data_IF_236232330002
#
_entry.id   IF_236232330002
#
_cell.length_a   1.000
_cell.length_b   1.000
_cell.length_c   1.000
_cell.angle_alpha   90.00
_cell.angle_beta   90.00
_cell.angle_gamma   90.00
#
_symmetry.space_group_name_H-M   'P 1'
#
loop_
_entity.id
_entity.type
_entity.pdbx_description
1 polymer ?
#
# COMPACT_ATOMS: atom_id res chain seq x y z
N UNK A 1 -10.30 13.54 23.06
CA UNK A 1 -9.38 12.43 22.43
C UNK A 1 -8.33 13.03 21.62
N UNK A 2 -7.21 13.29 21.74
CA UNK A 2 -6.27 14.17 20.93
C UNK A 2 -5.38 13.42 19.89
N UNK A 3 -5.96 13.07 19.05
CA UNK A 3 -5.53 12.54 17.87
C UNK A 3 -3.92 12.84 17.11
N UNK A 4 -3.19 13.95 17.84
CA UNK A 4 -2.30 14.49 17.63
C UNK A 4 -0.26 13.71 17.44
N UNK A 5 -1.03 12.71 18.50
CA UNK A 5 0.22 11.89 18.85
C UNK A 5 0.36 10.63 17.98
N UNK A 6 -0.72 10.13 17.55
CA UNK A 6 -0.84 9.22 16.76
C UNK A 6 -0.09 10.02 15.09
N UNK A 7 -0.56 10.95 14.81
CA UNK A 7 -0.01 11.90 13.52
C UNK A 7 1.54 12.30 13.22
N UNK A 8 1.69 11.91 14.50
CA UNK A 8 3.30 12.51 15.13
C UNK A 8 4.40 11.32 15.42
N UNK A 9 3.56 10.27 15.36
CA UNK A 9 4.16 9.02 15.37
C UNK A 9 4.97 8.30 14.30
N UNK A 10 6.35 8.28 14.47
CA UNK A 10 7.54 8.08 13.61
C UNK A 10 7.24 6.21 13.14
N UNK A 11 7.30 5.75 12.09
CA UNK A 11 6.98 4.58 12.08
C UNK A 11 6.96 4.20 10.56
N UNK A 12 6.96 2.90 10.10
CA UNK A 12 7.38 2.09 9.07
C UNK A 12 6.66 0.91 8.98
N UNK A 13 6.01 0.83 7.40
CA UNK A 13 5.74 -0.49 7.29
C UNK A 13 6.70 -1.34 6.86
N UNK A 14 6.51 -2.79 7.22
CA UNK A 14 7.46 -3.81 7.00
C UNK A 14 6.32 -4.86 6.17
N UNK A 15 6.30 -5.28 4.63
CA UNK A 15 5.24 -6.35 4.46
C UNK A 15 6.57 -7.41 3.59
N UNK A 16 6.16 -8.35 4.43
CA UNK A 16 7.13 -9.10 3.88
C UNK A 16 6.05 -10.80 3.10
N UNK A 17 6.99 -11.02 1.65
CA UNK A 17 6.03 -11.85 1.15
C UNK A 17 5.97 -13.52 1.38
N UNK A 18 5.00 -13.78 1.87
CA UNK A 18 5.17 -15.53 2.02
C UNK A 18 5.47 -16.28 1.27
N UNK A 19 4.12 -15.86 0.24
CA UNK A 19 4.35 -16.71 -1.33
C UNK A 19 4.69 -15.58 -2.62
N UNK A 20 5.32 -16.00 -3.33
CA UNK A 20 5.98 -15.67 -4.80
C UNK A 20 4.28 -14.27 -4.84
N UNK A 21 4.84 -13.06 -4.63
CA UNK A 21 3.81 -11.81 -5.28
C UNK A 21 4.15 -11.45 -6.50
N UNK A 22 3.33 -11.71 -7.94
CA UNK A 22 3.20 -11.16 -8.85
C UNK A 22 2.32 -10.10 -9.22
N UNK A 23 2.15 -9.76 -10.91
CA UNK A 23 1.26 -8.60 -11.14
C UNK A 23 0.00 -9.47 -10.95
N UNK A 24 0.18 -10.80 -11.52
CA UNK A 24 -1.29 -11.65 -12.08
C UNK A 24 -1.91 -12.14 -10.33
N UNK A 25 -0.79 -12.98 -9.87
CA UNK A 25 -1.78 -12.80 -7.77
C UNK A 25 -1.46 -11.90 -7.05
N UNK A 26 -1.51 -10.57 -7.28
CA UNK A 26 -2.04 -9.54 -6.53
C UNK A 26 -0.69 -8.87 -6.04
N UNK A 27 0.16 -8.58 -6.28
CA UNK A 27 1.30 -8.14 -5.60
C UNK A 27 1.35 -6.53 -5.43
N UNK A 28 1.86 -6.05 -4.25
CA UNK A 28 1.60 -4.67 -3.98
C UNK A 28 2.01 -3.89 -5.18
N UNK A 29 1.65 -2.24 -4.92
CA UNK A 29 1.64 -1.50 -6.08
C UNK A 29 1.30 -0.27 -4.98
N UNK A 30 2.34 0.79 -5.39
CA UNK A 30 2.33 1.73 -4.38
C UNK A 30 2.63 3.10 -5.31
N UNK A 31 2.22 4.51 -5.23
CA UNK A 31 2.27 5.55 -5.35
C UNK A 31 3.62 6.27 -5.07
N UNK A 32 4.86 6.74 -5.67
CA UNK A 32 6.35 7.17 -5.61
C UNK A 32 5.99 8.05 -4.45
N UNK A 33 6.62 8.43 -2.87
CA UNK A 33 5.58 9.38 -2.39
C UNK A 33 6.88 10.65 -2.65
N UNK A 34 6.54 11.63 -2.63
CA UNK A 34 7.33 13.15 -2.55
C UNK A 34 7.52 13.55 -1.32
N UNK A 35 8.04 14.50 -1.04
CA UNK A 35 8.77 15.60 0.23
C UNK A 35 7.70 15.89 0.92
N UNK A 36 6.63 16.29 -0.31
CA UNK A 36 5.17 17.29 -0.06
C UNK A 36 3.69 16.19 0.12
N UNK A 37 4.19 14.75 0.07
CA UNK A 37 3.44 13.89 0.55
C UNK A 37 2.92 13.80 2.12
N UNK A 38 1.93 14.24 2.37
CA UNK A 38 1.09 14.40 3.71
C UNK A 38 0.32 13.03 3.44
N UNK A 39 -0.85 12.90 4.75
CA UNK A 39 -2.16 12.62 4.88
C UNK A 39 -2.81 12.55 3.91
N UNK A 40 -3.56 11.70 2.81
CA UNK A 40 -4.31 12.13 2.29
C UNK A 40 -5.82 12.05 2.59
N UNK A 41 -6.93 12.57 2.29
CA UNK A 41 -8.32 12.60 2.87
C UNK A 41 -8.45 10.59 2.48
N UNK A 42 -9.24 10.11 3.39
CA UNK A 42 -9.88 8.80 3.47
C UNK A 42 -11.47 8.85 3.32
N UNK A 43 -11.94 8.11 2.60
CA UNK A 43 -13.84 8.35 2.34
C UNK A 43 -14.19 6.71 3.36
N UNK A 44 -15.12 6.37 3.33
CA UNK A 44 -15.52 4.86 3.27
C UNK A 44 -16.13 4.53 2.25
N UNK A 45 -15.35 3.55 1.43
CA UNK A 45 -15.88 2.64 0.64
C UNK A 45 -15.73 1.30 0.90
N UNK A 46 -15.79 0.22 0.13
CA UNK A 46 -15.48 -1.09 0.58
C UNK A 46 -14.98 -1.48 1.60
N UNK A 47 -13.54 -0.52 1.55
CA UNK A 47 -12.89 -0.48 2.95
C UNK A 47 -12.55 0.95 2.96
N UNK A 48 -11.98 1.66 4.21
CA UNK A 48 -11.34 2.76 4.55
C UNK A 48 -10.35 3.25 3.23
N UNK A 49 -10.89 3.84 2.70
CA UNK A 49 -9.44 4.34 1.16
C UNK A 49 -9.33 5.57 1.14
N UNK A 50 -8.30 6.00 0.37
CA UNK A 50 -8.22 7.11 -0.62
C UNK A 50 -9.19 7.56 -1.09
N UNK A 51 -9.77 8.86 -1.60
CA UNK A 51 -10.68 9.59 -1.56
C UNK A 51 -10.10 10.02 -3.45
N UNK A 52 -11.17 9.34 -4.49
CA UNK A 52 -10.55 9.27 -6.04
C UNK A 52 -10.05 10.51 -6.56
N UNK A 53 -10.54 11.60 -5.85
CA UNK A 53 -9.83 13.10 -6.77
C UNK A 53 -8.53 13.15 -6.05
N UNK A 54 -8.31 12.51 -4.65
CA UNK A 54 -6.76 12.70 -4.14
C UNK A 54 -5.53 11.79 -4.63
N UNK A 55 -6.22 10.72 -5.52
CA UNK A 55 -5.44 9.38 -6.05
C UNK A 55 -5.45 9.57 -7.69
N UNK A 56 -4.16 9.69 -8.01
CA UNK A 56 -4.08 9.30 -9.38
C UNK A 56 -3.03 8.02 -9.63
N UNK A 57 -4.05 6.88 -10.17
CA UNK A 57 -3.50 5.52 -10.16
C UNK A 57 -3.13 5.57 -11.26
N UNK A 58 -2.94 5.92 -11.87
CA UNK A 58 -2.06 5.68 -13.00
C UNK A 58 -0.62 6.00 -12.92
N UNK A 59 -0.08 6.52 -11.61
CA UNK A 59 1.26 6.58 -11.17
C UNK A 59 1.46 5.71 -10.30
N UNK A 60 0.70 4.53 -10.10
CA UNK A 60 1.24 3.48 -9.25
C UNK A 60 2.02 2.63 -9.48
N UNK A 61 3.12 2.05 -9.16
CA UNK A 61 4.06 1.32 -9.49
C UNK A 61 3.87 -0.43 -9.20
N UNK A 62 3.70 -1.17 -9.68
CA UNK A 62 3.56 -2.68 -9.33
C UNK A 62 5.06 -3.03 -8.78
N UNK A 63 5.16 -4.20 -7.45
CA UNK A 63 6.45 -3.80 -6.77
C UNK A 63 6.00 -6.00 -6.67
N UNK A 64 6.53 -6.61 -8.37
CA UNK A 64 6.32 -8.40 -8.23
C UNK A 64 7.43 -8.48 -7.46
N UNK A 65 7.55 -9.60 -6.09
CA UNK A 65 8.96 -9.93 -5.16
C UNK A 65 8.35 -11.89 -5.17
N UNK A 66 9.82 -12.00 -4.57
CA UNK A 66 9.45 -13.58 -4.57
C UNK A 66 9.27 -13.43 -3.05
N UNK A 67 8.84 -15.11 -2.87
CA UNK A 67 8.86 -15.27 -1.00
C UNK A 67 9.59 -15.09 -0.81
N UNK A 68 9.81 -14.63 0.37
CA UNK A 68 10.93 -14.01 1.71
C UNK A 68 11.28 -13.09 1.64
N UNK A 69 11.16 -11.76 0.41
CA UNK A 69 11.47 -10.61 0.47
C UNK A 69 10.56 -9.88 1.08
N UNK A 70 11.52 -8.69 1.72
CA UNK A 70 10.68 -7.78 2.51
C UNK A 70 10.50 -6.14 1.58
N UNK A 71 9.40 -5.70 1.53
CA UNK A 71 8.83 -4.63 0.91
C UNK A 71 8.94 -3.68 2.06
N UNK A 72 10.06 -2.48 2.14
CA UNK A 72 9.84 -1.15 3.18
C UNK A 72 9.28 -0.41 2.76
N UNK A 73 7.90 0.38 3.48
CA UNK A 73 7.82 1.75 3.10
C UNK A 73 7.09 2.71 4.16
N UNK A 74 7.08 3.89 3.68
CA UNK A 74 6.81 5.34 4.70
C UNK A 74 5.54 5.11 5.26
N UNK A 75 4.89 5.47 6.26
CA UNK A 75 3.41 5.09 6.63
C UNK A 75 2.52 6.04 5.16
N UNK A 76 3.06 7.01 4.83
CA UNK A 76 2.15 8.36 4.09
C UNK A 76 2.67 7.57 2.66
N UNK A 77 2.88 6.46 2.30
CA UNK A 77 2.95 6.04 0.61
C UNK A 77 1.68 5.64 0.49
N UNK A 78 0.84 6.37 -0.39
CA UNK A 78 0.16 5.60 -0.82
C UNK A 78 0.07 4.21 -1.10
N UNK A 79 -0.57 2.90 -1.14
CA UNK A 79 -0.15 1.59 -1.56
C UNK A 79 -1.48 0.97 -1.50
N UNK A 80 -1.32 -0.06 -2.72
CA UNK A 80 -2.56 -1.04 -2.56
C UNK A 80 -2.24 -2.39 -2.60
N UNK A 81 -2.91 -3.71 -2.84
CA UNK A 81 -2.47 -4.76 -3.61
C UNK A 81 -3.25 -4.81 -4.95
N UNK A 82 -2.76 -5.02 -5.99
CA UNK A 82 -3.56 -5.72 -6.83
C UNK A 82 -4.65 -6.83 -6.85
N UNK A 83 -5.51 -6.83 -7.76
CA UNK A 83 -6.29 -8.16 -7.26
C UNK A 83 -5.87 -9.67 -7.76
N UNK A 84 -6.13 -10.28 -7.04
CA UNK A 84 -5.66 -11.89 -7.39
C UNK A 84 -6.77 -12.62 -8.35
N UNK A 85 -6.35 -12.77 -9.64
CA UNK A 85 -6.77 -13.00 -11.08
C UNK A 85 -6.45 -15.01 -10.63
N UNK A 86 -5.42 -15.54 -9.55
CA UNK A 86 -5.57 -16.84 -9.67
C UNK A 86 -6.35 -17.42 -8.58
N UNK A 87 -5.86 -18.53 -9.27
CA UNK A 87 -6.93 -19.91 -8.36
C UNK A 87 -6.19 -20.01 -6.94
N UNK A 88 -5.17 -19.75 -6.61
CA UNK A 88 -3.78 -19.92 -5.00
C UNK A 88 -4.45 -18.18 -4.30
N UNK A 89 -4.20 -18.78 -3.06
CA UNK A 89 -4.17 -17.78 -1.53
C UNK A 89 -2.72 -17.26 -2.46
N UNK A 90 -2.26 -15.82 -1.68
CA UNK A 90 -1.01 -15.14 -2.13
C UNK A 90 -0.98 -14.30 -0.74
N UNK A 91 -0.27 -15.36 0.26
CA UNK A 91 -0.05 -14.76 1.36
C UNK A 91 1.19 -13.72 1.72
N UNK A 92 1.45 -13.00 2.61
CA UNK A 92 1.87 -12.11 3.38
C UNK A 92 2.13 -11.90 5.14
#
# INVERSE_FOLDING_TARGET
MDHSEADDTTMVTVWMAVSDATKGNGCLQLIPRTASTGLLPHCAKTQTAIADDFLDESRAVPLPVRSGAIVVFHPLTPHASLNNMTAKFRWS
#
